data_IF_489120915497
#
_entry.id   IF_489120915497
#
_cell.length_a   1.000
_cell.length_b   1.000
_cell.length_c   1.000
_cell.angle_alpha   90.00
_cell.angle_beta   90.00
_cell.angle_gamma   90.00
#
_symmetry.space_group_name_H-M   'P 1'
#
loop_
_entity.id
_entity.type
_entity.pdbx_description
1 polymer ?
#
# COMPACT_ATOMS: atom_id res chain seq x y z
N UNK A 1 0.79 -17.08 -11.59
CA UNK A 1 1.78 -16.78 -11.74
C UNK A 1 2.10 -15.27 -12.40
N UNK A 2 3.35 -14.35 -12.43
CA UNK A 2 2.93 -12.99 -12.49
C UNK A 2 3.45 -12.86 -14.05
N UNK A 3 2.05 -11.39 -14.73
CA UNK A 3 1.57 -11.57 -15.90
C UNK A 3 2.75 -10.63 -16.68
N UNK A 4 3.28 -11.34 -17.53
CA UNK A 4 4.45 -10.53 -17.91
C UNK A 4 3.98 -9.36 -18.63
N UNK A 5 4.78 -8.08 -18.65
CA UNK A 5 4.51 -7.00 -19.23
C UNK A 5 4.54 -6.93 -20.53
N UNK A 6 3.90 -6.28 -21.46
CA UNK A 6 3.84 -5.95 -23.35
C UNK A 6 5.54 -5.84 -23.54
N UNK A 7 6.31 -6.44 -24.63
CA UNK A 7 7.29 -6.47 -24.45
C UNK A 7 7.82 -5.04 -25.30
N UNK A 8 6.68 -3.96 -25.93
CA UNK A 8 7.47 -2.59 -26.08
C UNK A 8 7.71 -1.36 -24.57
N UNK A 9 7.32 -2.14 -23.74
CA UNK A 9 6.84 -1.21 -22.77
C UNK A 9 8.52 -0.78 -22.06
N UNK A 10 8.95 0.39 -21.68
CA UNK A 10 10.34 0.64 -20.97
C UNK A 10 10.35 0.63 -19.60
N UNK A 11 11.52 -0.30 -19.04
CA UNK A 11 11.67 -0.41 -17.98
C UNK A 11 10.90 0.39 -16.50
N UNK A 12 10.93 1.50 -16.59
CA UNK A 12 9.87 2.21 -15.39
C UNK A 12 8.82 2.35 -15.93
N UNK A 13 8.43 1.32 -17.08
CA UNK A 13 6.69 1.47 -17.61
C UNK A 13 6.28 -0.32 -17.10
N UNK A 14 7.74 -0.68 -17.09
CA UNK A 14 7.42 -2.04 -17.02
C UNK A 14 7.23 -2.67 -15.35
N UNK A 15 8.14 -1.56 -14.62
CA UNK A 15 7.95 -1.90 -12.79
C UNK A 15 6.83 -1.21 -12.74
N UNK A 16 6.41 -0.38 -13.12
CA UNK A 16 4.65 -0.06 -12.77
C UNK A 16 3.53 -1.05 -13.11
N UNK A 17 3.51 -1.79 -14.25
CA UNK A 17 2.60 -2.65 -15.34
C UNK A 17 2.93 -3.93 -13.68
N UNK A 18 4.18 -4.10 -13.59
CA UNK A 18 4.23 -5.75 -12.35
C UNK A 18 3.75 -5.08 -10.80
N UNK A 19 4.15 -3.93 -10.42
CA UNK A 19 2.84 -3.33 -9.22
C UNK A 19 1.29 -3.34 -9.61
N UNK A 20 0.66 -2.98 -11.10
CA UNK A 20 -0.81 -2.84 -11.44
C UNK A 20 -1.05 -4.79 -11.19
N UNK A 21 -0.18 -4.50 -12.35
CA UNK A 21 -0.89 -6.39 -12.48
C UNK A 21 -0.24 -7.82 -12.33
N UNK A 22 0.92 -7.39 -11.70
CA UNK A 22 1.91 -8.84 -11.02
C UNK A 22 1.28 -9.49 -10.28
N UNK A 23 0.14 -8.93 -9.14
CA UNK A 23 -0.52 -10.01 -8.73
C UNK A 23 -1.82 -10.18 -8.38
N UNK A 24 -1.99 -9.52 -9.67
CA UNK A 24 -3.92 -10.57 -10.31
C UNK A 24 -3.76 -11.73 -10.43
N UNK A 25 -4.70 -12.28 -10.56
CA UNK A 25 -4.80 -13.68 -10.81
C UNK A 25 -5.50 -13.56 -12.85
N UNK A 26 -5.82 -14.61 -12.99
CA UNK A 26 -6.49 -15.15 -14.02
C UNK A 26 -7.57 -14.52 -14.69
N UNK A 27 -9.03 -14.38 -13.69
CA UNK A 27 -9.80 -14.14 -13.58
C UNK A 27 -10.16 -12.35 -13.54
N UNK A 28 -9.50 -11.91 -12.41
CA UNK A 28 -9.11 -10.26 -12.66
C UNK A 28 -8.49 -9.68 -13.74
N UNK A 29 -7.92 -10.61 -14.43
CA UNK A 29 -7.36 -9.92 -15.47
C UNK A 29 -7.76 -9.68 -16.40
N UNK A 30 -8.65 -10.87 -17.18
CA UNK A 30 -9.61 -11.00 -18.18
C UNK A 30 -11.31 -10.22 -17.91
N UNK A 31 -11.28 -9.81 -16.74
CA UNK A 31 -11.93 -8.34 -16.69
C UNK A 31 -11.16 -6.74 -16.80
N UNK A 32 -9.97 -6.82 -17.06
CA UNK A 32 -8.94 -5.81 -17.12
C UNK A 32 -9.12 -5.09 -18.64
N UNK A 33 -9.32 -4.28 -19.08
CA UNK A 33 -8.25 -3.42 -20.02
C UNK A 33 -6.91 -3.26 -19.93
N UNK A 34 -6.31 -4.40 -20.41
CA UNK A 34 -4.90 -4.38 -20.29
C UNK A 34 -4.05 -3.34 -21.36
N UNK A 35 -5.03 -2.48 -22.18
CA UNK A 35 -4.40 -1.76 -23.04
C UNK A 35 -4.18 -0.43 -22.49
N UNK A 36 -5.30 -0.01 -21.66
CA UNK A 36 -5.85 0.98 -20.88
C UNK A 36 -4.31 1.06 -19.97
N UNK A 37 -4.35 0.14 -18.94
CA UNK A 37 -2.92 -0.37 -18.28
C UNK A 37 -1.75 0.15 -18.84
N UNK A 38 -1.59 -0.42 -20.04
CA UNK A 38 -0.42 -0.47 -20.76
C UNK A 38 -0.05 1.26 -20.53
N UNK A 39 -1.26 1.86 -21.45
CA UNK A 39 -1.42 3.59 -21.50
C UNK A 39 -1.38 4.33 -20.23
N UNK A 40 -1.30 3.63 -19.29
CA UNK A 40 -1.48 4.11 -17.76
C UNK A 40 0.58 4.13 -17.44
N UNK A 41 0.66 2.96 -17.46
CA UNK A 41 1.96 2.56 -17.27
C UNK A 41 3.14 3.49 -18.09
N UNK A 42 2.68 3.72 -19.65
CA UNK A 42 3.98 4.40 -20.77
C UNK A 42 3.41 5.92 -20.04
N UNK A 43 2.25 6.72 -19.30
CA UNK A 43 2.45 8.06 -19.27
C UNK A 43 2.56 7.84 -17.61
N UNK A 44 3.07 7.14 -17.19
CA UNK A 44 3.95 7.25 -15.59
C UNK A 44 5.46 7.32 -15.76
N UNK A 45 5.78 6.54 -16.95
CA UNK A 45 6.91 6.78 -17.64
C UNK A 45 7.77 7.95 -18.30
N UNK A 46 6.57 8.58 -18.71
CA UNK A 46 7.24 9.60 -19.40
C UNK A 46 6.88 10.92 -18.24
N UNK A 47 6.33 10.60 -17.17
CA UNK A 47 6.31 11.62 -15.93
C UNK A 47 7.38 11.72 -15.05
N UNK A 48 8.09 10.61 -15.29
CA UNK A 48 9.41 9.92 -14.52
C UNK A 48 10.50 10.58 -14.95
N UNK A 49 10.30 10.01 -16.58
CA UNK A 49 11.60 10.93 -17.26
C UNK A 49 11.69 12.21 -17.53
N UNK A 50 10.24 12.60 -17.41
CA UNK A 50 10.46 14.72 -17.39
C UNK A 50 10.55 14.86 -16.21
N UNK A 51 9.84 14.55 -14.79
CA UNK A 51 10.74 14.66 -13.54
C UNK A 51 12.16 14.63 -13.23
N UNK A 52 13.14 13.49 -13.94
CA UNK A 52 14.23 13.43 -14.05
C UNK A 52 14.86 14.51 -14.29
N UNK A 53 14.64 14.77 -15.44
CA UNK A 53 15.29 16.08 -16.56
C UNK A 53 15.19 17.60 -15.66
N UNK A 54 13.86 17.75 -15.04
CA UNK A 54 13.79 18.65 -14.06
C UNK A 54 14.38 19.20 -13.51
N UNK A 55 14.82 17.61 -12.54
CA UNK A 55 15.55 17.64 -11.52
C UNK A 55 16.99 18.61 -12.12
N UNK A 56 17.63 18.37 -13.27
CA UNK A 56 19.04 18.47 -13.78
C UNK A 56 18.48 20.01 -14.34
N UNK A 57 17.47 20.24 -14.71
CA UNK A 57 17.08 21.67 -14.98
C UNK A 57 15.43 22.21 -14.36
N UNK A 58 15.98 22.88 -13.22
CA UNK A 58 15.19 23.02 -12.00
C UNK A 58 14.41 24.42 -12.20
N UNK A 59 15.10 25.19 -13.20
CA UNK A 59 14.67 26.14 -13.40
C UNK A 59 13.36 26.28 -14.31
N UNK A 60 12.14 27.10 -13.68
CA UNK A 60 10.29 26.95 -14.31
C UNK A 60 11.01 27.79 -15.82
N UNK A 61 12.06 28.65 -15.87
CA UNK A 61 12.05 29.50 -17.50
C UNK A 61 13.45 28.95 -17.85
N UNK A 62 13.72 28.29 -18.85
CA UNK A 62 14.93 28.36 -20.18
C UNK A 62 14.73 29.87 -20.99
N UNK A 63 16.15 29.92 -21.10
CA UNK A 63 16.46 31.06 -22.08
C UNK A 63 16.97 30.24 -23.23
N UNK A 64 16.23 30.49 -24.40
CA UNK A 64 16.47 29.74 -25.40
C UNK A 64 17.32 30.67 -26.49
N UNK A 65 18.21 30.40 -27.60
CA UNK A 65 19.06 30.64 -28.21
C UNK A 65 18.94 32.25 -28.43
N UNK A 66 17.38 32.69 -28.82
CA UNK A 66 16.92 33.93 -28.71
C UNK A 66 16.88 35.28 -28.16
N UNK A 67 17.91 34.57 -26.37
CA UNK A 67 17.52 35.01 -25.21
C UNK A 67 16.10 35.25 -24.83
N UNK A 68 15.29 35.13 -25.37
CA UNK A 68 14.07 35.04 -24.21
C UNK A 68 13.54 34.14 -23.71
N UNK A 69 12.64 34.37 -23.07
CA UNK A 69 12.61 33.43 -21.51
C UNK A 69 11.12 32.60 -21.30
N UNK A 70 11.56 31.14 -22.05
CA UNK A 70 10.16 29.97 -21.93
C UNK A 70 9.77 29.76 -20.84
N UNK A 71 8.62 29.27 -20.36
CA UNK A 71 8.04 28.23 -19.49
C UNK A 71 8.83 26.93 -19.81
N UNK A 72 9.53 26.49 -18.99
CA UNK A 72 10.02 25.09 -19.24
C UNK A 72 9.39 23.98 -19.90
N UNK A 73 9.24 22.90 -20.76
CA UNK A 73 8.65 22.41 -21.83
C UNK A 73 8.49 21.43 -20.78
N UNK A 74 9.17 20.70 -20.08
CA UNK A 74 8.93 19.64 -18.79
C UNK A 74 8.20 19.71 -18.46
N UNK A 75 8.15 21.05 -17.62
CA UNK A 75 6.24 21.07 -16.98
C UNK A 75 4.82 20.73 -18.09
N UNK A 76 5.10 21.17 -18.79
CA UNK A 76 3.71 20.71 -19.96
C UNK A 76 3.79 19.28 -19.56
N UNK A 77 4.74 18.43 -20.24
CA UNK A 77 4.87 17.22 -20.43
C UNK A 77 4.33 16.90 -19.02
N UNK A 78 5.10 16.87 -17.79
CA UNK A 78 4.54 16.65 -16.55
C UNK A 78 2.76 16.48 -16.64
N UNK A 79 2.24 17.85 -16.83
CA UNK A 79 1.02 18.11 -16.33
C UNK A 79 0.00 17.56 -17.99
N UNK A 80 0.78 17.23 -18.94
CA UNK A 80 -0.04 16.45 -19.76
C UNK A 80 -0.12 14.41 -19.17
N UNK A 81 0.87 14.30 -18.84
CA UNK A 81 1.04 13.01 -18.08
C UNK A 81 0.15 12.98 -17.44
N UNK A 82 0.18 13.53 -16.44
CA UNK A 82 -0.41 13.79 -15.17
C UNK A 82 -2.20 13.37 -15.13
N UNK A 83 -2.84 14.67 -16.92
CA UNK A 83 -3.72 14.68 -17.04
C UNK A 83 -4.44 12.92 -17.46
N UNK A 84 -3.17 12.59 -18.53
CA UNK A 84 -3.80 11.31 -19.31
C UNK A 84 -3.80 9.82 -17.69
N UNK A 85 -2.84 10.30 -17.15
CA UNK A 85 -2.91 8.99 -16.05
C UNK A 85 -4.27 9.10 -14.74
N UNK A 86 -4.52 10.79 -14.82
CA UNK A 86 -5.93 10.67 -13.66
C UNK A 86 -7.75 10.58 -14.66
N UNK A 87 -7.73 10.37 -16.17
CA UNK A 87 -8.21 10.32 -16.93
C UNK A 87 -8.59 8.51 -17.40
N UNK A 88 -7.03 7.90 -17.12
CA UNK A 88 -7.14 6.44 -17.64
C UNK A 88 -7.29 5.72 -15.98
N UNK A 89 -6.80 6.22 -14.87
CA UNK A 89 -7.17 6.16 -13.70
C UNK A 89 -8.85 6.02 -13.42
N UNK A 90 -9.67 6.89 -14.16
CA UNK A 90 -11.43 6.99 -14.01
C UNK A 90 -11.79 5.60 -14.80
N UNK A 91 -11.30 5.22 -16.04
CA UNK A 91 -11.23 4.16 -16.72
C UNK A 91 -11.18 3.21 -16.13
N UNK A 92 -10.27 2.87 -15.50
CA UNK A 92 -10.02 1.85 -14.82
C UNK A 92 -10.64 1.66 -13.50
N UNK A 93 -11.21 2.73 -12.88
CA UNK A 93 -12.36 3.14 -11.83
C UNK A 93 -13.50 1.47 -12.02
N UNK A 94 -13.07 0.72 -11.05
CA UNK A 94 -14.60 -0.34 -11.07
C UNK A 94 -14.31 -1.63 -11.78
N UNK A 95 -12.74 -1.17 -12.53
CA UNK A 95 -12.23 -2.59 -13.18
C UNK A 95 -11.20 -2.85 -12.94
N UNK A 96 -10.08 -2.32 -12.10
CA UNK A 96 -8.93 -2.78 -11.39
C UNK A 96 -10.02 -3.55 -9.88
N UNK A 97 -9.27 -4.31 -9.31
CA UNK A 97 -9.97 -4.89 -7.96
C UNK A 97 -9.34 -4.38 -7.12
N UNK A 98 -10.91 -3.40 -6.36
CA UNK A 98 -10.46 -2.15 -5.68
C UNK A 98 -9.82 -2.58 -5.15
N UNK A 99 -9.10 -1.48 -4.29
CA UNK A 99 -8.34 -0.93 -3.50
C UNK A 99 -8.98 -1.78 -1.71
N UNK A 100 -10.66 -2.44 -2.24
CA UNK A 100 -11.03 -2.63 -1.09
C UNK A 100 -10.87 -4.25 -1.49
N UNK A 101 -10.19 -4.88 -2.67
CA UNK A 101 -9.73 -6.33 -2.95
C UNK A 101 -8.27 -6.56 -2.36
N UNK A 102 -7.49 -5.59 -2.69
CA UNK A 102 -5.86 -5.33 -1.74
C UNK A 102 -6.10 -5.30 -0.44
N UNK A 103 -7.17 -4.42 0.09
CA UNK A 103 -7.57 -3.79 1.70
C UNK A 103 -7.84 -5.41 2.19
N UNK A 104 -9.07 -6.16 1.50
CA UNK A 104 -9.52 -7.41 2.00
C UNK A 104 -8.30 -8.50 2.39
N UNK A 105 -7.21 -8.08 1.04
CA UNK A 105 -6.13 -10.00 1.37
C UNK A 105 -5.45 -8.82 2.92
N UNK A 106 -5.32 -7.75 2.78
CA UNK A 106 -4.26 -7.16 3.99
C UNK A 106 -5.43 -7.28 5.13
N UNK A 107 -6.38 -6.92 5.35
CA UNK A 107 -6.92 -7.13 6.50
C UNK A 107 -7.18 -8.44 6.94
N UNK A 108 -7.77 -9.57 6.03
CA UNK A 108 -7.49 -11.22 6.10
C UNK A 108 -5.60 -11.62 6.77
N UNK A 109 -4.71 -11.09 5.68
CA UNK A 109 -3.49 -11.69 6.77
C UNK A 109 -2.90 -10.88 7.93
N UNK A 110 -3.79 -9.51 8.43
CA UNK A 110 -3.84 -8.72 9.55
C UNK A 110 -3.98 -9.26 10.81
N UNK A 111 -5.37 -10.74 10.61
CA UNK A 111 -6.31 -11.02 11.05
C UNK A 111 -5.14 -12.23 11.67
N UNK A 112 -4.98 -12.99 10.73
CA UNK A 112 -4.21 -14.10 10.81
C UNK A 112 -2.58 -13.38 11.29
N UNK A 113 -2.51 -12.64 11.27
CA UNK A 113 -0.92 -12.31 12.22
C UNK A 113 -1.78 -11.91 13.50
N UNK A 114 -2.49 -11.23 13.65
CA UNK A 114 -3.50 -10.85 15.11
C UNK A 114 -3.01 -12.37 15.85
N UNK A 115 -3.63 -13.58 15.40
CA UNK A 115 -3.91 -14.61 15.78
C UNK A 115 -2.78 -15.15 16.41
N UNK A 116 -2.13 -15.16 15.11
CA UNK A 116 -0.78 -15.88 15.31
C UNK A 116 -0.09 -15.59 16.58
N UNK A 117 0.33 -13.97 16.48
CA UNK A 117 0.63 -13.26 17.54
C UNK A 117 0.30 -13.69 19.10
N UNK A 118 -1.13 -13.56 19.17
CA UNK A 118 -1.44 -14.05 20.18
C UNK A 118 -1.44 -15.34 20.78
N UNK A 119 -1.42 -16.16 20.07
CA UNK A 119 -0.99 -17.62 20.56
C UNK A 119 0.96 -17.77 20.75
N UNK A 120 1.27 -17.27 19.94
CA UNK A 120 2.97 -16.56 20.43
C UNK A 120 2.90 -16.23 22.30
N UNK A 121 2.05 -15.49 22.75
CA UNK A 121 2.48 -14.82 23.58
C UNK A 121 1.58 -15.68 24.97
N UNK A 122 0.72 -16.65 24.69
CA UNK A 122 0.67 -17.41 25.06
C UNK A 122 1.33 -19.06 25.69
N UNK A 123 2.18 -18.90 24.58
CA UNK A 123 3.59 -19.46 24.58
C UNK A 123 4.91 -19.44 25.53
N UNK A 124 4.63 -17.50 25.98
CA UNK A 124 5.73 -17.20 26.70
C UNK A 124 5.66 -17.46 27.95
N UNK A 125 6.52 -18.01 28.72
CA UNK A 125 7.02 -17.63 30.36
C UNK A 125 7.30 -16.73 30.43
N UNK A 126 6.57 -15.37 31.29
CA UNK A 126 7.20 -14.11 31.39
C UNK A 126 8.69 -14.35 32.44
N UNK A 127 9.92 -13.76 32.18
CA UNK A 127 10.72 -13.61 33.14
C UNK A 127 9.84 -12.46 34.19
N UNK A 128 10.60 -12.73 35.71
CA UNK A 128 9.89 -12.05 36.82
C UNK A 128 9.71 -10.37 36.51
N UNK A 129 10.80 -9.92 35.77
CA UNK A 129 10.71 -8.63 35.74
C UNK A 129 10.16 -7.65 34.37
N UNK A 130 8.96 -8.56 33.65
CA UNK A 130 8.46 -8.06 32.73
C UNK A 130 7.09 -8.45 32.85
N UNK A 131 6.55 -8.83 33.82
CA UNK A 131 5.66 -9.55 34.80
C UNK A 131 4.33 -8.51 34.02
N UNK A 132 4.48 -7.25 34.76
CA UNK A 132 3.11 -6.31 34.54
C UNK A 132 3.05 -5.97 32.96
N UNK A 133 3.98 -5.90 32.27
CA UNK A 133 3.82 -6.20 30.47
C UNK A 133 3.32 -7.17 30.23
N UNK A 134 3.98 -8.01 30.37
CA UNK A 134 3.35 -9.41 30.02
C UNK A 134 2.01 -9.90 30.44
N UNK A 135 1.51 -9.85 31.84
CA UNK A 135 -0.18 -9.26 32.15
C UNK A 135 -1.21 -8.98 31.32
N UNK A 136 -0.33 -7.34 31.22
CA UNK A 136 -1.28 -6.80 30.01
C UNK A 136 -1.08 -7.04 28.82
N UNK A 137 0.01 -7.54 28.04
CA UNK A 137 -0.05 -8.43 26.37
C UNK A 137 -1.02 -9.62 26.77
N UNK A 138 -1.39 -10.60 27.90
CA UNK A 138 -2.03 -11.54 28.02
C UNK A 138 -3.66 -11.22 28.37
N UNK A 139 -3.73 -10.65 28.75
CA UNK A 139 -5.04 -9.74 29.01
C UNK A 139 -5.95 -8.91 27.87
N UNK A 140 -4.93 -7.79 27.12
CA UNK A 140 -5.58 -7.19 26.22
C UNK A 140 -4.79 -7.34 24.88
N UNK A 141 -4.16 -8.80 25.04
CA UNK A 141 -3.33 -8.91 22.98
C UNK A 141 -2.03 -8.54 22.95
N UNK A 142 -1.67 -8.80 22.11
CA UNK A 142 -0.03 -8.17 21.77
C UNK A 142 -0.46 -6.60 21.55
N UNK A 143 1.16 -6.25 21.48
CA UNK A 143 1.16 -4.52 20.76
C UNK A 143 1.31 -4.28 19.73
N UNK A 144 0.25 -3.49 19.09
CA UNK A 144 -0.04 -3.72 17.61
C UNK A 144 1.51 -2.52 17.28
N UNK A 145 2.19 -2.83 16.38
CA UNK A 145 3.10 -2.46 16.05
C UNK A 145 2.95 -2.70 14.36
N UNK A 146 2.71 -2.44 12.70
CA UNK A 146 2.91 -2.58 11.93
C UNK A 146 4.35 -2.59 11.49
N UNK A 147 5.52 -1.64 11.85
CA UNK A 147 6.72 -1.90 11.38
C UNK A 147 7.50 -3.19 11.92
N UNK A 148 7.26 -3.64 13.02
CA UNK A 148 7.52 -4.68 13.64
C UNK A 148 7.02 -6.32 12.97
N UNK A 149 5.54 -5.68 13.20
CA UNK A 149 4.97 -7.01 12.20
C UNK A 149 4.67 -7.43 11.21
N UNK A 150 5.33 -6.54 10.13
CA UNK A 150 5.42 -6.99 8.56
C UNK A 150 6.88 -6.39 8.04
N UNK A 151 7.61 -6.22 9.21
CA UNK A 151 9.21 -5.94 8.57
C UNK A 151 9.22 -4.31 7.81
N UNK A 152 8.52 -3.48 7.85
CA UNK A 152 8.19 -2.03 6.98
C UNK A 152 8.90 -1.37 7.73
N UNK A 153 10.04 -1.10 8.70
CA UNK A 153 10.38 0.32 9.45
C UNK A 153 10.96 1.07 8.59
N UNK A 154 11.41 0.98 7.50
CA UNK A 154 12.19 1.93 6.29
C UNK A 154 11.33 2.22 4.86
N UNK A 155 9.54 1.61 5.44
CA UNK A 155 8.68 1.90 4.29
C UNK A 155 7.74 2.70 4.97
N UNK A 156 7.25 3.69 4.82
CA UNK A 156 6.18 5.00 5.10
C UNK A 156 4.71 4.53 4.79
N UNK A 157 4.88 4.01 3.29
CA UNK A 157 3.76 3.87 2.43
C UNK A 157 3.08 3.13 2.83
N UNK A 158 3.70 1.44 3.38
CA UNK A 158 3.76 0.14 3.78
C UNK A 158 3.34 -0.23 5.23
N UNK A 159 3.60 1.16 5.98
CA UNK A 159 3.12 1.03 7.14
C UNK A 159 2.24 1.83 7.34
N UNK A 160 1.64 2.81 6.62
CA UNK A 160 0.53 3.52 6.89
C UNK A 160 -0.46 2.93 5.98
N UNK A 161 -0.86 2.08 5.70
CA UNK A 161 -1.18 0.90 4.84
C UNK A 161 -2.00 -0.31 6.19
N UNK A 162 -0.87 -0.76 6.63
CA UNK A 162 -1.26 -1.56 7.47
C UNK A 162 -1.95 -0.77 8.46
N UNK A 163 -1.41 0.37 9.24
CA UNK A 163 -2.39 1.42 10.15
C UNK A 163 -3.72 1.54 9.99
N UNK A 164 -4.02 1.91 8.53
CA UNK A 164 -5.34 2.22 8.00
C UNK A 164 -5.75 0.98 7.70
N UNK A 165 -5.59 -0.44 7.46
CA UNK A 165 -6.06 -2.09 7.48
C UNK A 165 -6.46 -2.16 9.14
N UNK A 166 -5.73 -1.67 10.22
CA UNK A 166 -6.36 -1.76 11.27
C UNK A 166 -7.25 -0.84 11.91
N UNK A 167 -7.56 0.05 11.47
CA UNK A 167 -8.56 1.07 11.72
C UNK A 167 -9.87 0.65 11.47
N UNK A 168 -9.86 -0.23 9.74
CA UNK A 168 -10.81 -0.69 9.51
C UNK A 168 -11.19 -1.70 10.24
N UNK A 169 -10.44 -2.43 10.77
CA UNK A 169 -10.67 -3.89 11.16
C UNK A 169 -11.42 -3.44 12.42
N UNK A 170 -11.04 -2.55 13.49
CA UNK A 170 -11.66 -1.32 14.45
C UNK A 170 -13.03 -1.03 13.92
N UNK A 171 -12.98 -0.26 12.89
CA UNK A 171 -14.76 0.06 12.49
C UNK A 171 -15.51 -1.25 11.98
N UNK A 172 -14.73 -2.35 11.79
CA UNK A 172 -15.72 -3.67 11.34
C UNK A 172 -16.13 -3.97 12.41
N UNK A 173 -15.81 -3.66 13.81
CA UNK A 173 -15.80 -4.34 15.25
C UNK A 173 -15.29 -5.94 15.25
N UNK A 174 -13.86 -6.32 13.80
CA UNK A 174 -13.63 -7.19 14.45
C UNK A 174 -12.01 -7.78 15.32
N UNK A 175 -11.92 -6.51 15.47
CA UNK A 175 -11.16 -6.27 16.92
C UNK A 175 -11.08 -5.05 17.59
N UNK A 176 -10.58 -5.58 18.91
CA UNK A 176 -11.01 -4.70 20.09
C UNK A 176 -9.16 -3.91 20.58
N UNK A 177 -9.07 -2.86 20.62
CA UNK A 177 -8.09 -2.50 21.56
C UNK A 177 -8.03 -1.47 22.67
N UNK A 178 -6.92 -1.97 23.36
CA UNK A 178 -7.14 -1.38 24.76
C UNK A 178 -5.49 -0.56 24.56
N UNK A 179 -5.77 0.84 25.56
CA UNK A 179 -5.16 1.81 25.04
C UNK A 179 -4.18 2.34 26.25
N UNK A 180 -3.15 2.54 27.38
CA UNK A 180 -3.00 3.04 28.44
C UNK A 180 -3.08 4.60 27.93
N UNK A 181 -3.92 5.78 28.78
CA UNK A 181 -4.29 7.02 28.60
C UNK A 181 -2.53 7.74 28.16
N UNK A 182 -2.84 8.34 26.92
CA UNK A 182 -1.38 9.22 26.56
C UNK A 182 -0.41 8.07 26.03
N UNK A 183 -0.56 7.19 25.56
CA UNK A 183 0.35 5.74 25.07
C UNK A 183 0.47 6.02 23.62
N UNK A 184 1.52 5.73 22.93
CA UNK A 184 1.17 5.89 21.56
C UNK A 184 0.89 4.71 20.59
N UNK A 185 1.08 3.72 21.55
CA UNK A 185 0.74 1.85 21.14
C UNK A 185 -0.26 1.47 21.94
N UNK A 186 -1.14 0.50 21.00
CA UNK A 186 -2.08 0.04 21.87
C UNK A 186 -1.98 -1.44 21.80
N UNK A 187 -2.39 -2.35 22.55
CA UNK A 187 -2.86 -3.47 22.39
C UNK A 187 -3.85 -4.13 21.52
N UNK A 188 -3.68 -5.34 21.06
CA UNK A 188 -5.37 -5.36 19.88
C UNK A 188 -5.46 -7.35 20.24
N UNK A 189 -6.61 -7.37 20.27
CA UNK A 189 -6.99 -8.65 20.53
C UNK A 189 -8.43 -9.12 19.54
N UNK A 190 -8.67 -10.41 19.07
CA UNK A 190 -9.71 -10.64 18.14
C UNK A 190 -11.18 -10.44 18.67
N UNK A 191 -12.37 -9.94 18.38
CA UNK A 191 -13.30 -10.82 18.80
C UNK A 191 -13.44 -11.78 18.26
N UNK A 192 -14.81 -12.60 18.74
CA UNK A 192 -15.43 -13.49 18.27
C UNK A 192 -15.64 -13.71 16.67
N UNK A 193 -15.79 -12.67 16.29
CA UNK A 193 -16.46 -12.12 15.06
C UNK A 193 -15.08 -11.99 14.17
N UNK A 194 -13.77 -11.53 14.88
CA UNK A 194 -12.90 -11.95 13.75
C UNK A 194 -11.96 -12.67 14.10
N UNK A 195 -12.77 -14.16 14.54
CA UNK A 195 -12.05 -15.23 14.82
C UNK A 195 -12.46 -15.67 13.28
N UNK A 196 -14.21 -16.49 13.78
CA UNK A 196 -15.19 -16.26 12.81
C UNK A 196 -14.33 -16.16 11.44
N UNK A 197 -14.23 -15.09 11.38
CA UNK A 197 -13.75 -13.70 9.89
C UNK A 197 -12.68 -14.72 9.45
N UNK A 198 -11.80 -15.45 10.18
CA UNK A 198 -10.32 -16.57 9.99
C UNK A 198 -10.49 -17.57 9.39
N UNK A 199 -11.55 -18.21 10.09
CA UNK A 199 -11.78 -19.77 9.75
C UNK A 199 -12.80 -19.95 8.42
N UNK A 200 -13.66 -18.66 8.27
CA UNK A 200 -14.66 -18.65 7.00
C UNK A 200 -13.78 -18.35 5.70
N UNK A 201 -12.61 -18.25 5.45
CA UNK A 201 -11.56 -18.31 4.58
C UNK A 201 -10.86 -19.61 4.31
#
# INVERSE_FOLDING_TARGET
MPHPPPPDLPDSARNKWAELVGNLDDEDLDALDLDTIRDYCLAHAEEQAALKLLTDCPNPFIVAGDGQPYINPLRAIINQARAQMMRLRRELRGKLPSTAATMGEHKSRLLVEIQRRHLELADISPSYWAQAEWEAEIEHGPLFSAARWFDCQGNDTERMRWTRCMDSLIGDELVVTSREEGAKWFNVKLTPEGEEAIEGQ
#
